data_IF_388338913916
#
_entry.id   IF_388338913916
#
_cell.length_a   1.000
_cell.length_b   1.000
_cell.length_c   1.000
_cell.angle_alpha   90.00
_cell.angle_beta   90.00
_cell.angle_gamma   90.00
#
_symmetry.space_group_name_H-M   'P 1'
#
loop_
_entity.id
_entity.type
_entity.pdbx_description
1 polymer ?
#
# COMPACT_ATOMS: atom_id res chain seq x y z
N UNK A 1 2.38 -22.51 37.56
CA UNK A 1 2.98 -21.06 36.19
C UNK A 1 1.85 -20.15 36.00
N UNK A 2 0.91 -20.93 36.68
CA UNK A 2 -0.70 -19.93 36.40
C UNK A 2 -0.79 -19.51 34.66
N UNK A 3 -0.21 -20.28 33.87
CA UNK A 3 -0.32 -20.27 32.41
C UNK A 3 -2.20 -21.23 32.35
N UNK A 4 -2.54 -20.49 31.42
CA UNK A 4 -4.00 -21.77 30.91
C UNK A 4 -3.30 -22.97 30.41
N UNK A 5 -3.69 -24.28 30.86
CA UNK A 5 -3.01 -26.02 30.45
C UNK A 5 -4.33 -25.94 29.35
N UNK A 6 -3.44 -25.42 27.79
CA UNK A 6 -4.29 -25.56 26.72
C UNK A 6 -4.43 -27.15 26.32
N UNK A 7 -3.97 -28.03 26.88
CA UNK A 7 -4.07 -29.60 26.67
C UNK A 7 -5.47 -30.25 27.47
N UNK A 8 -5.91 -29.26 28.57
CA UNK A 8 -6.99 -29.25 29.21
C UNK A 8 -8.38 -28.70 29.09
N UNK A 9 -7.94 -27.87 27.81
CA UNK A 9 -9.18 -27.29 26.84
C UNK A 9 -10.22 -28.45 26.30
N UNK A 10 -11.37 -28.24 26.70
CA UNK A 10 -12.33 -29.19 25.70
C UNK A 10 -11.58 -29.08 24.09
N UNK A 11 -11.76 -30.22 23.08
CA UNK A 11 -11.85 -29.99 22.01
C UNK A 11 -12.93 -29.24 21.23
N UNK A 12 -12.79 -28.49 20.42
CA UNK A 12 -14.17 -27.82 19.62
C UNK A 12 -14.81 -28.72 19.27
N UNK A 13 -16.01 -28.63 19.91
CA UNK A 13 -17.48 -29.79 19.27
C UNK A 13 -16.99 -29.20 17.26
N UNK A 14 -17.56 -30.26 16.92
CA UNK A 14 -17.81 -30.03 15.47
C UNK A 14 -18.81 -29.52 15.24
N UNK A 15 -20.12 -29.05 16.25
CA UNK A 15 -21.11 -28.52 16.46
C UNK A 15 -20.88 -27.27 17.01
N UNK A 16 -19.41 -26.85 17.47
CA UNK A 16 -19.30 -25.30 17.66
C UNK A 16 -19.25 -24.64 16.16
N UNK A 17 -18.33 -25.49 15.24
CA UNK A 17 -18.79 -24.57 13.86
C UNK A 17 -19.82 -24.91 13.15
N UNK A 18 -20.55 -23.76 13.53
CA UNK A 18 -21.59 -23.36 12.30
C UNK A 18 -21.78 -23.60 10.74
N UNK A 19 -21.45 -25.13 10.72
CA UNK A 19 -21.51 -25.59 9.39
C UNK A 19 -22.38 -25.58 8.55
N UNK A 20 -22.86 -23.98 8.02
CA UNK A 20 -23.71 -23.60 7.19
C UNK A 20 -24.16 -24.64 6.09
N UNK A 21 -25.25 -25.07 5.81
CA UNK A 21 -25.12 -26.23 4.58
C UNK A 21 -24.79 -25.45 3.05
N UNK A 22 -23.83 -26.25 2.65
CA UNK A 22 -23.68 -25.75 1.52
C UNK A 22 -24.66 -25.31 0.24
N UNK A 23 -24.31 -24.26 -0.66
CA UNK A 23 -25.42 -23.51 -1.25
C UNK A 23 -24.58 -23.45 -2.45
N UNK A 24 -24.82 -23.38 -3.59
CA UNK A 24 -23.67 -23.25 -4.76
C UNK A 24 -23.83 -21.57 -5.49
N UNK A 25 -22.65 -21.26 -5.57
CA UNK A 25 -22.50 -19.53 -6.37
C UNK A 25 -23.50 -19.82 -7.79
N UNK A 26 -23.93 -18.52 -7.45
CA UNK A 26 -25.24 -18.47 -8.64
C UNK A 26 -24.39 -17.64 -9.99
N UNK A 27 -24.24 -17.60 -11.12
CA UNK A 27 -24.27 -16.53 -12.17
C UNK A 27 -22.83 -16.92 -12.46
N UNK A 28 -21.91 -15.77 -13.36
CA UNK A 28 -20.65 -15.77 -13.48
C UNK A 28 -20.00 -15.05 -12.36
N UNK A 29 -20.68 -13.85 -11.75
CA UNK A 29 -19.90 -13.36 -10.84
C UNK A 29 -19.69 -14.15 -9.55
N UNK A 30 -20.75 -14.41 -8.81
CA UNK A 30 -20.07 -15.82 -7.84
C UNK A 30 -19.38 -16.58 -8.20
N UNK A 31 -19.44 -17.06 -9.14
CA UNK A 31 -18.84 -18.62 -9.67
C UNK A 31 -17.12 -18.35 -10.10
N UNK A 32 -17.18 -16.99 -10.37
CA UNK A 32 -15.97 -16.46 -10.99
C UNK A 32 -14.91 -15.94 -8.65
N UNK A 33 -15.72 -15.43 -8.10
CA UNK A 33 -15.45 -15.03 -6.91
C UNK A 33 -15.33 -16.62 -6.42
N UNK A 34 -15.95 -17.45 -6.19
CA UNK A 34 -15.95 -19.07 -5.75
C UNK A 34 -14.49 -19.29 -6.24
N UNK A 35 -14.33 -19.28 -7.38
CA UNK A 35 -12.84 -19.99 -7.95
C UNK A 35 -11.53 -18.98 -7.36
N UNK A 36 -11.53 -18.08 -7.30
CA UNK A 36 -10.55 -16.99 -6.42
C UNK A 36 -10.00 -17.55 -4.91
N UNK A 37 -11.26 -17.84 -4.51
CA UNK A 37 -11.74 -18.02 -2.82
C UNK A 37 -10.79 -19.32 -3.02
N UNK A 38 -11.60 -20.25 -3.58
CA UNK A 38 -11.05 -21.77 -3.35
C UNK A 38 -9.58 -21.53 -3.60
N UNK A 39 -8.47 -20.77 -4.94
CA UNK A 39 -7.41 -20.75 -5.00
C UNK A 39 -6.32 -20.02 -3.66
N UNK A 40 -7.42 -18.92 -3.56
CA UNK A 40 -6.91 -18.52 -2.33
C UNK A 40 -6.59 -18.80 -0.97
N UNK A 41 -7.37 -19.70 -0.37
CA UNK A 41 -8.41 -20.20 0.86
C UNK A 41 -7.29 -21.93 1.15
N UNK A 42 -7.48 -22.71 -0.36
CA UNK A 42 -6.61 -23.72 -0.20
C UNK A 42 -8.13 -24.48 -0.28
N UNK A 43 -9.29 -24.24 -0.28
CA UNK A 43 -10.89 -24.84 -0.07
C UNK A 43 -11.26 -25.79 -1.55
N UNK A 44 -11.66 -26.61 -1.01
CA UNK A 44 -12.39 -27.64 -2.60
C UNK A 44 -13.68 -26.99 -2.85
N UNK A 45 -14.56 -26.64 -2.17
CA UNK A 45 -16.04 -26.02 -1.83
C UNK A 45 -15.71 -24.60 -1.44
N UNK A 46 -16.64 -23.55 -1.93
CA UNK A 46 -16.85 -22.38 -1.27
C UNK A 46 -18.45 -22.47 -1.70
N UNK A 47 -19.22 -21.73 -0.73
CA UNK A 47 -20.54 -21.64 -0.62
C UNK A 47 -20.50 -20.24 -1.06
N UNK A 48 -21.67 -19.85 -1.68
CA UNK A 48 -22.45 -18.61 -1.74
C UNK A 48 -22.40 -17.93 -0.65
N UNK A 49 -22.96 -18.62 0.72
CA UNK A 49 -22.98 -18.02 2.24
C UNK A 49 -21.38 -17.83 2.95
N UNK A 50 -20.71 -18.46 2.56
CA UNK A 50 -19.35 -18.75 3.03
C UNK A 50 -18.56 -17.15 3.79
N UNK A 51 -17.93 -17.09 5.03
CA UNK A 51 -17.45 -15.99 5.00
C UNK A 51 -16.18 -15.53 4.74
N UNK A 52 -15.76 -14.68 4.12
CA UNK A 52 -13.74 -15.19 3.66
C UNK A 52 -13.35 -14.51 5.16
N UNK A 53 -13.08 -14.61 6.06
CA UNK A 53 -12.47 -14.52 7.00
C UNK A 53 -12.69 -15.59 8.09
N UNK A 54 -14.12 -15.78 7.94
CA UNK A 54 -13.87 -17.06 8.66
C UNK A 54 -13.59 -18.35 8.31
N UNK A 55 -13.31 -18.42 6.91
CA UNK A 55 -12.76 -19.53 5.83
C UNK A 55 -10.98 -19.49 6.25
N UNK A 56 -10.60 -17.93 7.45
CA UNK A 56 -9.24 -17.83 7.00
C UNK A 56 -8.38 -16.74 6.27
N UNK A 57 -9.34 -16.19 5.68
CA UNK A 57 -9.08 -15.04 4.35
C UNK A 57 -8.42 -13.75 5.73
N UNK A 58 -7.54 -13.41 5.03
CA UNK A 58 -6.87 -12.12 5.72
C UNK A 58 -6.18 -10.39 4.44
N UNK A 59 -5.78 -10.04 5.52
CA UNK A 59 -5.33 -8.66 4.24
C UNK A 59 -4.37 -9.07 3.28
N UNK A 60 -3.40 -9.52 3.16
CA UNK A 60 -3.18 -9.86 2.21
C UNK A 60 -3.49 -11.09 0.51
N UNK A 61 -4.56 -11.74 0.89
CA UNK A 61 -5.56 -12.19 0.47
C UNK A 61 -6.48 -11.61 -0.49
N UNK A 62 -6.84 -10.60 0.69
CA UNK A 62 -7.89 -9.85 -0.07
C UNK A 62 -7.21 -8.81 -1.11
N UNK A 63 -5.94 -8.66 -0.79
CA UNK A 63 -5.14 -7.64 -2.07
C UNK A 63 -5.46 -8.54 -3.24
N UNK A 64 -4.97 -9.61 -2.92
CA UNK A 64 -5.09 -10.73 -3.73
C UNK A 64 -6.07 -11.23 -4.79
N UNK A 65 -7.03 -10.98 -4.22
CA UNK A 65 -8.82 -10.82 -4.47
C UNK A 65 -8.78 -9.56 -4.96
N UNK A 66 -8.69 -8.59 -4.89
CA UNK A 66 -9.11 -7.50 -5.62
C UNK A 66 -8.35 -7.47 -7.27
N UNK A 67 -6.73 -8.13 -7.17
CA UNK A 67 -5.78 -8.46 -8.03
C UNK A 67 -6.48 -8.94 -9.43
N UNK A 68 -6.82 -10.22 -8.90
CA UNK A 68 -7.17 -11.35 -9.59
C UNK A 68 -8.53 -11.12 -10.39
N UNK A 69 -9.53 -10.41 -9.18
CA UNK A 69 -10.99 -10.32 -10.15
C UNK A 69 -10.79 -9.01 -11.20
N UNK A 70 -10.05 -7.99 -10.98
CA UNK A 70 -9.94 -7.26 -11.91
C UNK A 70 -9.16 -7.31 -12.92
N UNK A 71 -8.20 -8.98 -13.34
CA UNK A 71 -7.96 -9.13 -14.21
C UNK A 71 -9.08 -10.06 -15.16
N UNK A 72 -10.24 -10.41 -14.17
CA UNK A 72 -11.43 -11.00 -14.62
C UNK A 72 -12.47 -10.30 -15.06
N UNK A 73 -12.04 -8.85 -15.42
CA UNK A 73 -13.00 -7.43 -15.58
C UNK A 73 -13.60 -7.27 -14.40
N UNK A 74 -13.59 -7.81 -13.53
CA UNK A 74 -14.27 -6.69 -12.03
C UNK A 74 -13.63 -6.11 -11.17
N UNK A 75 -14.50 -5.25 -10.36
CA UNK A 75 -14.39 -4.19 -9.60
C UNK A 75 -14.25 -4.36 -8.21
N UNK A 76 -13.11 -4.52 -7.03
CA UNK A 76 -14.19 -4.55 -6.01
C UNK A 76 -12.76 -3.90 -4.95
N UNK A 77 -13.51 -2.98 -4.44
CA UNK A 77 -12.67 -1.85 -3.58
C UNK A 77 -12.47 -2.45 -2.09
N UNK A 78 -11.35 -2.44 -1.57
CA UNK A 78 -11.07 -2.70 -0.41
C UNK A 78 -12.08 -2.84 0.71
N UNK A 79 -13.02 -2.02 1.36
CA UNK A 79 -13.71 -1.66 2.02
C UNK A 79 -14.87 -2.87 1.90
N UNK A 80 -15.22 -2.89 0.71
CA UNK A 80 -16.38 -4.10 0.36
C UNK A 80 -15.99 -5.51 1.27
N UNK A 81 -14.80 -5.75 0.89
CA UNK A 81 -14.47 -7.01 1.37
C UNK A 81 -14.81 -6.80 3.26
N UNK A 82 -14.56 -5.75 3.70
CA UNK A 82 -15.01 -5.78 4.69
C UNK A 82 -15.77 -5.76 5.65
N UNK A 83 -17.07 -4.86 4.89
CA UNK A 83 -18.28 -4.72 4.86
C UNK A 83 -19.47 -5.32 4.39
N UNK A 84 -18.71 -6.53 3.57
CA UNK A 84 -19.72 -7.16 2.50
C UNK A 84 -18.85 -8.94 2.39
N UNK A 85 -18.37 -9.31 3.51
CA UNK A 85 -17.30 -9.91 3.79
C UNK A 85 -18.26 -11.79 3.35
N UNK A 86 -19.34 -11.61 3.34
CA UNK A 86 -19.89 -13.03 2.46
C UNK A 86 -20.07 -12.94 1.19
N UNK A 87 -19.29 -14.36 0.44
CA UNK A 87 -19.28 -13.95 -0.80
C UNK A 87 -20.62 -13.66 -1.97
N UNK A 88 -22.02 -13.89 -1.41
CA UNK A 88 -23.03 -13.38 -2.36
C UNK A 88 -23.26 -11.45 -1.96
N UNK A 89 -23.10 -11.22 -0.74
CA UNK A 89 -22.56 -9.68 -0.52
C UNK A 89 -21.71 -9.23 -1.35
N UNK A 90 -20.87 -10.08 -1.02
CA UNK A 90 -19.43 -9.41 -2.06
C UNK A 90 -19.73 -8.97 -3.56
N UNK A 91 -20.32 -10.08 -3.97
CA UNK A 91 -21.26 -10.14 -5.43
C UNK A 91 -21.77 -9.27 -5.69
N UNK A 92 -22.71 -8.42 -4.81
CA UNK A 92 -23.59 -7.84 -4.76
C UNK A 92 -22.80 -6.24 -4.75
N UNK A 93 -21.71 -6.13 -3.58
CA UNK A 93 -20.76 -4.98 -3.93
C UNK A 93 -20.13 -4.88 -5.07
N UNK A 94 -19.62 -5.88 -5.92
CA UNK A 94 -18.78 -5.63 -7.21
C UNK A 94 -19.58 -5.19 -8.05
N UNK A 95 -21.02 -5.87 -8.03
CA UNK A 95 -21.95 -5.08 -9.33
C UNK A 95 -22.50 -3.72 -8.67
N UNK A 96 -22.36 -3.22 -8.13
CA UNK A 96 -22.85 -2.02 -7.31
C UNK A 96 -21.98 -0.96 -8.14
N UNK A 97 -20.96 -1.56 -7.39
CA UNK A 97 -19.35 -0.62 -8.02
C UNK A 97 -18.75 -0.93 -9.69
N UNK A 98 -19.46 -1.69 -10.55
CA UNK A 98 -18.86 -1.67 -11.93
C UNK A 98 -19.38 0.02 -12.91
N UNK A 99 -20.28 0.63 -12.26
CA UNK A 99 -20.23 1.83 -12.87
C UNK A 99 -19.71 3.28 -12.43
N UNK A 100 -19.08 3.21 -11.63
CA UNK A 100 -17.85 4.13 -11.23
C UNK A 100 -16.82 4.36 -12.41
N UNK A 101 -16.49 5.76 -12.81
CA UNK A 101 -15.59 5.81 -13.44
C UNK A 101 -14.01 5.91 -12.86
N UNK A 102 -13.21 4.43 -13.60
CA UNK A 102 -12.00 4.13 -13.15
C UNK A 102 -10.89 5.71 -13.61
N UNK A 103 -10.71 6.33 -12.06
CA UNK A 103 -9.60 7.11 -11.93
C UNK A 103 -8.47 6.84 -12.47
N UNK A 104 -8.48 7.36 -13.72
CA UNK A 104 -7.31 7.44 -14.39
C UNK A 104 -6.15 7.93 -14.33
N UNK A 105 -4.87 7.23 -13.53
CA UNK A 105 -3.47 8.32 -13.14
C UNK A 105 -3.32 8.77 -14.33
N UNK A 106 -2.75 10.62 -14.17
CA UNK A 106 -2.58 10.99 -15.42
C UNK A 106 -1.22 10.64 -15.33
N UNK A 107 -0.62 10.62 -16.58
CA UNK A 107 0.65 10.80 -16.71
C UNK A 107 1.91 11.54 -16.00
N UNK A 108 3.07 11.44 -15.38
CA UNK A 108 3.95 12.25 -15.07
C UNK A 108 4.46 13.21 -16.30
N UNK A 109 4.72 14.47 -16.00
CA UNK A 109 4.55 15.38 -17.57
C UNK A 109 5.97 16.36 -16.98
N UNK A 110 6.78 15.76 -15.88
CA UNK A 110 8.08 16.10 -16.00
C UNK A 110 9.45 15.36 -16.39
N UNK A 111 9.78 15.91 -17.81
CA UNK A 111 10.81 15.34 -18.40
C UNK A 111 11.68 15.21 -18.02
N UNK A 112 12.92 13.83 -17.82
CA UNK A 112 14.28 13.47 -17.28
C UNK A 112 14.99 14.48 -18.06
N UNK A 113 15.88 14.90 -16.56
CA UNK A 113 16.91 16.41 -17.32
C UNK A 113 16.39 17.59 -17.23
N UNK A 114 15.02 17.82 -16.64
CA UNK A 114 13.63 19.27 -16.44
C UNK A 114 14.52 20.36 -15.52
N UNK A 115 15.57 21.38 -16.58
CA UNK A 115 15.69 22.65 -15.44
C UNK A 115 14.90 23.12 -14.59
N UNK A 116 13.86 23.68 -14.99
CA UNK A 116 12.79 24.35 -14.42
C UNK A 116 11.48 23.29 -14.54
N UNK A 117 10.51 23.40 -13.15
CA UNK A 117 9.38 23.30 -13.38
C UNK A 117 8.67 23.98 -13.30
N UNK A 118 7.23 23.56 -14.00
CA UNK A 118 6.16 24.14 -13.63
C UNK A 118 4.56 24.14 -13.40
N UNK A 119 3.63 24.49 -12.47
CA UNK A 119 2.56 23.94 -12.27
C UNK A 119 1.90 23.06 -13.46
N UNK A 120 1.60 23.08 -14.40
CA UNK A 120 1.43 22.67 -15.75
C UNK A 120 1.50 20.90 -15.90
N UNK A 121 2.99 20.88 -15.13
CA UNK A 121 3.28 19.63 -15.20
C UNK A 121 3.31 19.00 -14.17
N UNK A 122 2.25 19.29 -12.92
CA UNK A 122 1.65 18.66 -12.01
C UNK A 122 0.25 18.43 -11.85
N UNK A 123 -0.19 17.12 -12.39
CA UNK A 123 -1.43 17.58 -12.95
C UNK A 123 -2.14 16.67 -10.83
N UNK A 124 -1.35 16.28 -10.50
CA UNK A 124 -1.92 15.33 -9.06
C UNK A 124 -1.89 16.71 -7.80
N UNK A 125 -0.87 17.67 -8.26
CA UNK A 125 -0.88 18.58 -6.84
C UNK A 125 -0.91 20.16 -7.52
N UNK A 126 -1.89 21.43 -6.93
CA UNK A 126 -2.25 22.59 -7.07
C UNK A 126 -0.89 23.35 -6.08
N UNK A 127 0.09 23.52 -7.16
CA UNK A 127 1.64 24.38 -6.42
C UNK A 127 1.28 25.85 -7.23
N UNK A 128 1.67 27.15 -6.51
CA UNK A 128 1.50 28.30 -7.28
C UNK A 128 3.80 27.60 -7.61
N UNK A 129 3.83 28.46 -8.72
CA UNK A 129 5.03 28.74 -9.32
C UNK A 129 6.28 28.69 -8.18
N UNK A 130 6.27 29.82 -7.08
CA UNK A 130 6.79 29.99 -6.13
C UNK A 130 7.37 28.90 -5.04
N UNK A 131 6.13 28.51 -4.72
CA UNK A 131 6.04 27.02 -4.12
C UNK A 131 6.58 25.54 -4.51
N UNK A 132 6.49 26.10 -5.88
CA UNK A 132 7.64 25.01 -6.64
C UNK A 132 9.21 25.41 -6.78
N UNK A 133 9.44 26.72 -6.85
CA UNK A 133 10.81 26.92 -7.03
C UNK A 133 11.31 26.94 -5.25
N UNK A 134 10.71 26.64 -4.06
CA UNK A 134 10.86 26.44 -2.32
C UNK A 134 10.88 25.17 -2.75
N UNK A 135 10.26 24.69 -3.17
CA UNK A 135 10.54 22.88 -2.89
C UNK A 135 11.98 22.49 -4.00
N UNK A 136 12.06 22.87 -5.31
CA UNK A 136 13.26 22.97 -5.73
C UNK A 136 14.57 23.22 -5.26
N UNK A 137 14.53 24.39 -4.71
CA UNK A 137 15.71 25.08 -3.62
C UNK A 137 15.94 23.63 -2.38
N UNK A 138 15.19 22.69 -2.07
CA UNK A 138 15.25 21.66 -1.25
C UNK A 138 16.53 20.28 -1.27
N UNK A 139 15.98 20.69 -2.76
CA UNK A 139 16.69 19.31 -3.60
C UNK A 139 17.89 19.47 -4.37
N UNK A 140 19.06 18.45 -3.29
CA UNK A 140 20.31 18.03 -4.29
C UNK A 140 19.78 17.90 -6.17
N UNK A 141 21.08 18.91 -6.50
CA UNK A 141 20.96 19.10 -8.16
C UNK A 141 20.00 19.51 -8.06
N UNK A 142 18.62 20.17 -7.68
CA UNK A 142 17.84 21.20 -8.09
C UNK A 142 16.67 20.38 -9.28
N UNK A 143 15.54 21.43 -9.71
CA UNK A 143 14.83 20.83 -10.53
C UNK A 143 15.04 19.63 -11.60
N UNK A 144 16.26 19.06 -11.96
CA UNK A 144 17.55 18.20 -12.56
C UNK A 144 16.72 17.09 -11.58
N UNK A 145 16.69 16.77 -10.64
CA UNK A 145 16.92 16.01 -9.68
C UNK A 145 14.76 15.32 -9.25
N UNK A 146 14.17 16.31 -9.70
CA UNK A 146 13.11 16.05 -9.54
C UNK A 146 12.46 14.97 -10.23
N UNK A 147 12.00 13.97 -9.80
CA UNK A 147 10.74 13.29 -10.85
C UNK A 147 9.45 13.84 -10.93
N UNK A 148 8.71 14.14 -9.66
CA UNK A 148 7.33 14.25 -9.10
C UNK A 148 7.30 14.88 -8.06
N UNK A 149 5.77 15.07 -7.85
CA UNK A 149 5.47 15.64 -6.74
C UNK A 149 4.00 15.72 -6.53
N UNK A 150 3.47 15.02 -5.34
CA UNK A 150 2.58 14.40 -5.26
C UNK A 150 1.87 14.92 -3.71
N UNK A 151 0.43 15.23 -3.71
CA UNK A 151 -0.10 15.83 -2.49
C UNK A 151 0.02 14.57 -1.01
N UNK A 152 0.09 14.57 0.24
CA UNK A 152 0.51 13.55 1.28
C UNK A 152 -0.67 12.78 1.07
N UNK A 153 -0.78 11.52 1.33
CA UNK A 153 -2.24 10.50 1.73
C UNK A 153 -2.55 10.92 3.46
N UNK A 154 -3.72 10.89 3.51
CA UNK A 154 -3.89 11.55 4.80
C UNK A 154 -3.07 10.25 5.84
N UNK A 155 -2.59 9.35 5.73
CA UNK A 155 -1.41 8.71 6.96
C UNK A 155 -0.24 9.35 6.30
N UNK A 156 -0.07 9.89 5.70
CA UNK A 156 1.62 10.72 5.36
C UNK A 156 1.17 11.85 6.44
N UNK A 157 0.09 12.93 6.11
CA UNK A 157 -0.52 13.85 6.74
C UNK A 157 0.07 13.48 8.41
N UNK A 158 -0.93 12.71 8.95
CA UNK A 158 -0.81 12.26 10.65
C UNK A 158 0.88 12.01 10.65
N UNK A 159 1.29 10.97 10.37
CA UNK A 159 2.60 11.41 10.41
C UNK A 159 3.63 12.08 10.65
N UNK A 160 3.49 13.13 9.47
CA UNK A 160 3.99 14.78 9.73
C UNK A 160 3.43 15.43 10.80
N UNK A 161 2.32 15.52 11.26
CA UNK A 161 1.87 15.90 12.40
C UNK A 161 2.24 15.92 13.65
N UNK A 162 2.56 14.34 13.78
CA UNK A 162 3.29 13.91 15.14
C UNK A 162 4.57 14.30 15.47
N UNK A 163 5.66 13.84 14.04
CA UNK A 163 6.71 14.18 13.95
C UNK A 163 6.69 15.96 14.14
N UNK A 164 6.35 16.97 13.72
CA UNK A 164 5.95 18.11 14.82
C UNK A 164 5.63 18.74 15.73
N UNK A 165 4.91 17.51 16.57
CA UNK A 165 4.59 17.88 17.75
C UNK A 165 5.97 17.21 18.88
N UNK A 166 6.76 16.17 18.19
CA UNK A 166 7.56 15.66 19.15
C UNK A 166 9.08 16.89 18.98
N UNK A 167 8.91 17.06 20.34
CA UNK A 167 10.58 17.69 20.40
C UNK A 167 11.80 17.04 20.76
N UNK A 168 11.78 15.69 20.88
CA UNK A 168 12.73 14.53 21.14
C UNK A 168 11.99 13.38 20.20
N UNK A 169 13.27 13.22 19.76
CA UNK A 169 12.88 11.71 18.89
C UNK A 169 11.70 11.53 17.78
N UNK A 170 11.76 10.72 16.72
CA UNK A 170 10.24 10.39 16.33
C UNK A 170 9.69 9.06 16.81
N UNK A 171 8.42 8.74 17.01
CA UNK A 171 7.40 7.97 17.06
C UNK A 171 7.41 7.32 15.64
N UNK A 172 8.02 7.12 14.09
CA UNK A 172 7.96 6.47 13.01
C UNK A 172 9.08 6.07 12.95
N UNK A 173 10.48 6.54 13.55
CA UNK A 173 11.51 6.06 13.51
C UNK A 173 12.04 4.72 13.52
N UNK A 174 12.41 4.05 12.45
CA UNK A 174 12.63 2.69 12.55
C UNK A 174 13.81 2.45 12.39
N UNK A 175 14.65 1.85 13.52
CA UNK A 175 15.91 1.41 13.69
C UNK A 175 16.15 -0.22 13.09
N UNK A 176 17.08 -0.48 12.29
CA UNK A 176 17.50 -1.64 11.93
C UNK A 176 19.03 -1.82 12.24
N UNK A 177 19.53 -3.16 12.99
CA UNK A 177 20.96 -3.28 13.10
C UNK A 177 20.93 -4.27 12.50
N UNK A 178 22.01 -4.25 11.12
CA UNK A 178 22.79 -5.54 10.37
C UNK A 178 24.35 -5.61 10.76
N UNK A 179 24.73 -7.04 11.68
CA UNK A 179 26.54 -6.94 11.07
C UNK A 179 26.36 -8.08 10.71
N UNK A 180 27.87 -7.57 9.87
CA UNK A 180 28.57 -8.00 8.68
C UNK A 180 29.65 -8.59 9.38
N UNK A 181 30.49 -10.01 9.02
CA UNK A 181 31.33 -10.68 9.77
C UNK A 181 33.03 -10.06 8.84
N UNK A 182 32.59 -9.23 8.00
CA UNK A 182 33.89 -8.75 6.56
C UNK A 182 33.26 -7.37 6.27
N UNK A 183 34.19 -6.56 5.61
CA UNK A 183 33.97 -5.32 5.22
C UNK A 183 33.44 -5.32 3.72
N UNK A 184 33.83 -6.40 2.73
CA UNK A 184 33.31 -6.76 1.33
C UNK A 184 32.12 -6.88 1.67
N UNK A 185 31.61 -7.70 2.13
CA UNK A 185 30.28 -7.95 2.55
C UNK A 185 29.20 -6.92 3.21
N UNK A 186 29.95 -5.81 3.72
CA UNK A 186 28.89 -4.57 4.10
C UNK A 186 28.81 -3.45 2.98
N UNK A 187 29.90 -3.49 1.83
CA UNK A 187 30.26 -2.84 0.70
C UNK A 187 29.34 -3.29 -0.44
N UNK A 188 29.53 -4.78 -0.39
CA UNK A 188 28.54 -5.72 -1.35
C UNK A 188 26.55 -5.28 -1.05
N UNK A 189 26.35 -5.27 0.21
CA UNK A 189 25.13 -4.71 0.78
C UNK A 189 24.57 -3.45 0.93
N UNK A 190 25.60 -2.23 0.93
CA UNK A 190 25.53 -1.08 0.55
C UNK A 190 25.38 -0.69 -0.81
N UNK A 191 26.03 -1.08 -1.61
CA UNK A 191 25.89 -1.36 -3.42
C UNK A 191 24.40 -1.95 -3.47
N UNK A 192 23.90 -3.01 -2.82
CA UNK A 192 22.71 -3.62 -3.53
C UNK A 192 21.59 -2.48 -2.71
N UNK A 193 21.76 -2.29 -1.66
CA UNK A 193 20.47 -1.05 -0.90
C UNK A 193 20.82 -0.07 -1.54
N UNK A 194 21.71 0.63 -2.33
CA UNK A 194 21.47 1.80 -3.15
C UNK A 194 20.57 1.21 -4.71
N UNK A 195 21.10 -0.03 -5.24
CA UNK A 195 20.04 -0.14 -6.33
C UNK A 195 18.83 -0.33 -5.69
N UNK A 196 18.43 -0.87 -4.56
CA UNK A 196 16.81 -1.16 -4.38
C UNK A 196 16.50 0.39 -3.73
N UNK A 197 16.96 1.40 -3.14
CA UNK A 197 16.57 2.96 -3.59
C UNK A 197 16.28 3.77 -4.57
N UNK A 198 17.17 3.56 -5.63
CA UNK A 198 17.03 3.68 -7.08
C UNK A 198 16.03 3.16 -7.96
N UNK A 199 15.80 1.79 -7.35
CA UNK A 199 14.39 1.31 -8.08
C UNK A 199 12.69 1.80 -7.76
N UNK A 200 13.36 2.24 -6.33
CA UNK A 200 11.73 2.27 -5.61
C UNK A 200 11.65 3.79 -4.89
N UNK A 201 10.61 4.25 -5.58
CA UNK A 201 10.10 6.10 -5.68
C UNK A 201 9.73 6.30 -4.14
N UNK A 202 9.42 5.32 -3.21
CA UNK A 202 8.98 5.87 -1.82
C UNK A 202 10.64 5.67 -0.83
N UNK A 203 11.38 5.23 -1.33
CA UNK A 203 12.59 5.28 -0.45
C UNK A 203 13.23 6.14 -0.98
N UNK A 204 13.04 7.37 -2.20
CA UNK A 204 13.83 8.69 -2.39
C UNK A 204 12.81 9.62 -2.59
N UNK A 205 11.84 9.16 -1.74
CA UNK A 205 10.92 10.24 -1.45
C UNK A 205 11.40 11.23 -0.43
N UNK A 206 11.52 12.75 -0.52
CA UNK A 206 11.34 13.53 0.16
C UNK A 206 9.79 14.13 1.22
N UNK A 207 9.35 14.83 2.03
CA UNK A 207 8.35 15.33 2.71
C UNK A 207 8.88 16.84 2.67
N UNK A 208 7.59 17.61 1.93
CA UNK A 208 8.40 19.46 2.16
C UNK A 208 7.08 19.63 2.22
N UNK A 209 7.34 20.92 3.35
CA UNK A 209 6.16 21.35 4.14
C UNK A 209 6.28 22.92 4.48
N UNK A 210 7.82 23.14 4.77
CA UNK A 210 8.10 24.59 5.29
C UNK A 210 7.55 25.63 3.85
N UNK A 211 7.04 26.50 4.37
CA UNK A 211 7.05 27.49 3.16
C UNK A 211 6.16 27.14 1.96
N UNK A 212 5.08 26.05 2.29
CA UNK A 212 4.24 25.79 1.83
C UNK A 212 2.75 26.10 1.77
N UNK A 213 1.91 25.72 1.40
CA UNK A 213 0.28 26.34 1.57
C UNK A 213 -0.14 24.87 1.95
N UNK A 214 0.61 23.64 1.50
CA UNK A 214 0.35 22.35 1.60
C UNK A 214 1.22 21.38 1.76
N UNK A 215 1.56 20.48 2.84
CA UNK A 215 2.68 19.45 2.55
C UNK A 215 2.67 18.65 1.28
N UNK A 216 4.03 18.54 0.55
CA UNK A 216 3.96 17.00 -0.45
C UNK A 216 5.10 16.51 -0.51
N UNK A 217 5.19 15.27 -0.61
CA UNK A 217 5.62 14.26 -1.56
C UNK A 217 6.27 15.00 -2.68
N UNK A 218 7.59 15.21 -2.52
CA UNK A 218 8.96 14.99 -3.85
C UNK A 218 10.04 13.50 -3.63
N UNK A 219 9.64 13.22 -4.92
CA UNK A 219 10.06 12.20 -5.56
C UNK A 219 11.45 12.34 -6.01
N UNK A 220 12.41 12.01 -5.80
CA UNK A 220 13.88 12.62 -6.47
C UNK A 220 14.32 11.16 -7.61
N UNK A 221 14.76 11.74 -8.69
CA UNK A 221 15.69 11.09 -9.49
C UNK A 221 16.64 10.04 -8.79
N UNK A 222 17.60 10.57 -8.00
CA UNK A 222 18.93 9.94 -6.99
C UNK A 222 18.87 10.63 -5.89
N UNK A 223 18.79 9.65 -4.95
CA UNK A 223 19.01 9.94 -3.33
C UNK A 223 19.87 8.60 -2.97
N UNK A 224 21.31 9.84 -3.27
CA UNK A 224 22.52 8.77 -2.33
C UNK A 224 22.31 7.84 -0.79
N UNK A 225 22.77 7.19 -1.09
CA UNK A 225 22.79 6.68 0.68
C UNK A 225 23.77 7.16 1.19
N UNK A 226 23.92 7.83 2.28
CA UNK A 226 24.63 8.27 3.27
C UNK A 226 25.44 7.07 4.11
N UNK A 227 26.47 6.70 3.97
CA UNK A 227 27.22 5.92 4.98
C UNK A 227 28.21 6.74 5.79
N UNK A 228 27.79 6.68 6.94
CA UNK A 228 29.02 7.80 7.63
C UNK A 228 29.90 6.19 8.16
N UNK A 229 30.82 6.21 8.15
CA UNK A 229 31.99 5.28 8.40
C UNK A 229 33.43 5.85 9.44
#
# INVERSE_FOLDING_TARGET
NGKLDRRALPAPDQSAVATRAYEAPEGALETTLAQIWQNLLGRTRISRHDHFFELGGHSLMAVSLIEQLRNAGWRLDVRSIFSAPVLTDMAQAVRANQGEATFIVPPNRIPDGSTALTPEMLPLVTLSQAEIDTIVETVAGGAANVQDIYPLAPLQAGILFHHRLQEQGDAYLLHHLIAFDTRARLDDFTAALQAVINRHDILRTAVCWQGLTQPVQVVWRQAPLSVTT
#
